data_IF_771093830398
#
_entry.id   IF_771093830398
#
_cell.length_a   1.000
_cell.length_b   1.000
_cell.length_c   1.000
_cell.angle_alpha   90.00
_cell.angle_beta   90.00
_cell.angle_gamma   90.00
#
_symmetry.space_group_name_H-M   'P 1'
#
loop_
_entity.id
_entity.type
_entity.pdbx_description
1 polymer ?
#
# COMPACT_ATOMS: atom_id res chain seq x y z
N UNK A 1 22.85 3.68 -6.14
CA UNK A 1 22.82 4.86 -6.48
C UNK A 1 22.48 5.54 -7.65
N UNK A 2 21.64 6.66 -7.34
CA UNK A 2 20.79 6.71 -8.87
C UNK A 2 21.27 8.31 -9.28
N UNK A 3 21.82 7.96 -10.66
CA UNK A 3 21.97 8.99 -11.84
C UNK A 3 20.87 9.48 -12.10
N UNK A 4 20.90 11.30 -12.40
CA UNK A 4 19.65 12.28 -12.39
C UNK A 4 18.65 11.85 -13.44
N UNK A 5 17.66 12.52 -12.87
CA UNK A 5 16.49 13.08 -14.05
C UNK A 5 16.17 14.30 -12.77
N UNK A 6 16.13 15.55 -13.41
CA UNK A 6 15.10 16.56 -12.80
C UNK A 6 14.42 16.64 -12.36
N UNK A 7 14.67 15.77 -10.99
CA UNK A 7 13.65 16.36 -9.26
C UNK A 7 13.92 17.74 -8.63
N UNK A 8 12.43 18.67 -9.04
CA UNK A 8 12.32 19.39 -8.00
C UNK A 8 12.23 18.96 -6.91
N UNK A 9 13.51 20.00 -6.71
CA UNK A 9 13.54 19.40 -5.19
C UNK A 9 12.62 19.71 -4.31
N UNK A 10 11.54 19.14 -4.42
CA UNK A 10 10.09 19.19 -3.26
C UNK A 10 10.89 19.15 -1.41
N UNK A 11 10.96 19.45 -1.09
CA UNK A 11 11.05 19.69 0.36
C UNK A 11 9.93 19.14 1.12
N UNK A 12 9.28 17.87 1.66
CA UNK A 12 8.71 17.94 2.04
C UNK A 12 8.12 18.34 3.67
N UNK A 13 7.43 19.07 4.34
CA UNK A 13 7.60 19.46 5.79
C UNK A 13 7.25 18.49 6.73
N UNK A 14 7.29 18.10 7.82
CA UNK A 14 7.03 16.49 8.60
C UNK A 14 5.22 17.33 9.22
N UNK A 15 5.28 18.50 9.34
CA UNK A 15 3.86 18.68 9.28
C UNK A 15 2.65 18.46 8.04
N UNK A 16 3.25 18.58 7.26
CA UNK A 16 2.60 18.22 5.68
C UNK A 16 2.53 16.61 5.58
N UNK A 17 3.42 15.87 5.97
CA UNK A 17 3.48 14.66 5.61
C UNK A 17 2.69 14.14 6.67
N UNK A 18 2.53 15.00 8.15
CA UNK A 18 1.53 14.78 9.04
C UNK A 18 -0.02 14.63 9.16
N UNK A 19 -0.20 15.81 8.24
CA UNK A 19 -1.68 16.19 7.96
C UNK A 19 -1.79 15.13 6.67
N UNK A 20 -0.95 15.06 5.47
CA UNK A 20 -1.12 13.77 4.88
C UNK A 20 -1.69 12.64 5.51
N UNK A 21 -0.85 12.12 6.48
CA UNK A 21 -1.28 10.78 6.74
C UNK A 21 -2.82 10.76 7.70
N UNK A 22 -2.75 12.00 7.98
CA UNK A 22 -4.05 12.31 9.15
C UNK A 22 -5.25 12.17 7.80
N UNK A 23 -5.62 12.48 7.12
CA UNK A 23 -5.88 12.64 5.81
C UNK A 23 -6.40 11.14 4.91
N UNK A 24 -5.00 10.75 4.70
CA UNK A 24 -4.86 9.63 4.58
C UNK A 24 -5.55 8.21 5.51
N UNK A 25 -5.85 8.34 6.78
CA UNK A 25 -6.28 7.17 7.49
C UNK A 25 -7.55 7.62 7.46
N UNK A 26 -8.34 9.00 7.61
CA UNK A 26 -9.49 9.52 7.83
C UNK A 26 -10.12 9.02 6.30
N UNK A 27 -9.50 9.01 5.15
CA UNK A 27 -10.52 8.27 3.73
C UNK A 27 -10.34 7.42 3.81
N UNK A 28 -9.15 6.40 4.29
CA UNK A 28 -9.49 4.73 4.62
C UNK A 28 -10.51 4.09 5.78
N UNK A 29 -10.71 5.05 6.68
CA UNK A 29 -12.06 4.81 7.51
C UNK A 29 -13.40 5.27 7.00
N UNK A 30 -13.63 6.60 6.45
CA UNK A 30 -14.59 6.39 5.85
C UNK A 30 -15.02 5.39 4.78
N UNK A 31 -13.65 5.18 3.87
CA UNK A 31 -13.88 4.27 3.08
C UNK A 31 -14.57 2.35 3.57
N UNK A 32 -13.70 2.04 4.35
CA UNK A 32 -14.15 0.94 4.95
C UNK A 32 -15.94 1.03 5.90
N UNK A 33 -16.39 2.17 6.11
CA UNK A 33 -17.66 2.31 6.53
C UNK A 33 -18.81 1.88 5.39
N UNK A 34 -18.03 2.01 3.64
CA UNK A 34 -19.23 1.85 2.68
C UNK A 34 -18.86 0.41 2.11
N UNK A 35 -17.85 -0.48 2.72
CA UNK A 35 -17.47 -1.83 2.41
C UNK A 35 -18.37 -2.48 3.70
N UNK A 36 -18.63 -3.78 2.74
CA UNK A 36 -19.41 -4.82 3.70
C UNK A 36 -18.74 -5.07 4.65
N UNK A 37 -19.58 -5.58 5.75
CA UNK A 37 -19.01 -6.65 6.38
C UNK A 37 -17.76 -7.80 6.67
N UNK A 38 -17.06 -7.44 7.14
CA UNK A 38 -16.24 -9.16 6.60
C UNK A 38 -16.72 -10.30 7.58
N UNK A 39 -16.46 -11.57 6.79
CA UNK A 39 -16.60 -12.74 7.71
C UNK A 39 -16.37 -13.09 8.76
N UNK A 40 -17.21 -13.73 9.94
CA UNK A 40 -16.75 -14.56 10.74
C UNK A 40 -14.99 -14.58 11.13
N UNK A 41 -14.71 -15.28 10.20
CA UNK A 41 -13.56 -16.25 10.05
C UNK A 41 -12.97 -15.42 9.12
N UNK A 42 -11.87 -15.07 9.31
CA UNK A 42 -10.71 -14.30 8.48
C UNK A 42 -9.15 -14.63 9.12
N UNK A 43 -8.30 -14.72 7.77
CA UNK A 43 -7.17 -14.97 8.42
C UNK A 43 -6.33 -13.47 7.39
N UNK A 44 -5.35 -12.95 7.64
CA UNK A 44 -4.42 -11.80 6.97
C UNK A 44 -3.22 -12.73 6.34
N UNK A 45 -2.80 -12.53 5.47
CA UNK A 45 -1.44 -12.69 4.80
C UNK A 45 -0.74 -11.66 4.36
N UNK A 46 0.26 -11.28 4.76
CA UNK A 46 1.10 -9.72 4.33
C UNK A 46 2.08 -10.44 3.51
N UNK A 47 2.05 -9.75 2.05
CA UNK A 47 3.38 -10.16 1.08
C UNK A 47 4.32 -9.12 1.55
N UNK A 48 5.91 -8.86 1.59
CA UNK A 48 6.71 -8.47 0.89
C UNK A 48 7.35 -8.15 -0.75
N UNK A 49 7.63 -7.12 -0.99
CA UNK A 49 8.35 -7.76 -2.32
C UNK A 49 9.40 -6.73 -1.97
N UNK A 50 10.10 -7.12 -3.01
CA UNK A 50 11.80 -6.66 -2.83
C UNK A 50 12.12 -5.87 -4.08
N UNK A 51 12.67 -4.90 -3.71
CA UNK A 51 13.60 -4.72 -4.99
C UNK A 51 15.26 -5.76 -5.18
N UNK A 52 14.84 -6.38 -7.08
CA UNK A 52 15.63 -7.05 -7.62
C UNK A 52 17.39 -6.41 -7.69
N UNK A 53 17.07 -5.23 -8.02
CA UNK A 53 18.66 -4.12 -8.23
C UNK A 53 18.93 -4.03 -7.27
N UNK A 54 18.60 -4.02 -5.48
CA UNK A 54 19.25 -3.50 -4.37
C UNK A 54 19.21 -4.80 -3.34
N UNK A 55 18.78 -5.46 -3.21
CA UNK A 55 18.30 -6.45 -2.23
C UNK A 55 18.62 -7.65 -2.41
N UNK A 56 19.83 -7.57 -0.77
CA UNK A 56 20.72 -9.01 -1.09
C UNK A 56 19.77 -10.27 -1.50
N UNK A 57 20.76 -11.54 -1.80
CA UNK A 57 19.57 -12.84 -2.19
C UNK A 57 19.38 -13.21 -0.92
N UNK A 58 20.53 -13.14 0.38
CA UNK A 58 20.50 -13.59 1.41
C UNK A 58 19.26 -13.09 2.11
N UNK A 59 18.68 -12.14 2.48
CA UNK A 59 18.17 -11.01 3.26
C UNK A 59 16.64 -11.38 3.33
N UNK A 60 16.86 -11.68 4.78
CA UNK A 60 15.41 -12.34 5.32
C UNK A 60 14.83 -11.19 5.98
N UNK A 61 13.64 -10.21 6.08
CA UNK A 61 13.08 -9.60 6.75
C UNK A 61 12.67 -10.48 8.51
N UNK A 62 12.79 -9.77 9.45
CA UNK A 62 12.36 -10.65 10.51
C UNK A 62 10.40 -11.00 9.85
N UNK A 63 9.75 -12.15 10.96
CA UNK A 63 8.44 -12.90 10.41
C UNK A 63 7.93 -12.70 9.14
N UNK A 64 8.85 -12.86 7.97
CA UNK A 64 8.59 -13.33 6.82
C UNK A 64 9.25 -14.62 6.09
N UNK A 65 9.00 -15.17 5.33
CA UNK A 65 9.71 -16.14 4.45
C UNK A 65 9.71 -15.82 3.31
N UNK A 66 10.51 -16.87 2.25
CA UNK A 66 10.79 -16.68 1.30
C UNK A 66 9.41 -17.37 0.71
N UNK A 67 8.62 -16.98 -0.50
CA UNK A 67 7.45 -17.32 -1.01
C UNK A 67 7.15 -17.07 -2.48
N UNK A 68 6.77 -18.46 -3.67
CA UNK A 68 7.22 -18.23 -4.34
C UNK A 68 5.19 -18.18 -5.62
N UNK A 69 4.61 -17.72 -4.43
CA UNK A 69 3.05 -17.47 -4.62
C UNK A 69 3.16 -16.32 -5.31
N UNK A 70 2.20 -15.94 -6.50
CA UNK A 70 2.14 -14.77 -6.91
C UNK A 70 1.58 -14.15 -6.26
N UNK A 71 1.74 -12.20 -6.63
CA UNK A 71 1.97 -11.22 -5.79
C UNK A 71 0.51 -10.98 -4.58
N UNK A 72 -0.61 -11.49 -6.36
CA UNK A 72 -2.11 -10.93 -5.41
C UNK A 72 -2.90 -12.32 -6.23
N UNK A 73 -3.39 -13.49 -5.48
CA UNK A 73 -4.78 -14.02 -6.62
C UNK A 73 -5.76 -13.88 -5.82
N UNK A 74 -6.26 -12.31 -6.50
CA UNK A 74 -7.72 -12.32 -6.21
C UNK A 74 -8.86 -12.80 -6.86
N UNK A 75 -10.01 -14.07 -5.82
CA UNK A 75 -10.56 -14.38 -5.71
C UNK A 75 -12.21 -13.27 -6.14
N UNK A 76 -12.41 -13.63 -7.28
CA UNK A 76 -13.45 -12.45 -7.65
C UNK A 76 -13.34 -11.96 -9.06
N UNK A 77 -13.93 -10.65 -9.03
CA UNK A 77 -14.16 -9.30 -9.79
C UNK A 77 -13.44 -8.45 -9.08
N UNK A 78 -11.84 -7.83 -9.27
CA UNK A 78 -11.20 -6.82 -8.43
C UNK A 78 -11.47 -5.67 -8.79
N UNK A 79 -12.35 -4.97 -7.79
CA UNK A 79 -12.25 -3.33 -8.29
C UNK A 79 -11.19 -2.98 -7.13
N UNK A 80 -10.23 -2.05 -7.69
CA UNK A 80 -9.06 -1.40 -7.37
C UNK A 80 -9.25 0.06 -6.88
N UNK A 81 -9.55 0.64 -5.81
CA UNK A 81 -9.51 1.78 -5.16
C UNK A 81 -8.38 2.53 -4.78
N UNK A 82 -8.43 3.60 -5.08
CA UNK A 82 -7.03 4.66 -5.25
C UNK A 82 -7.01 5.69 -3.95
N UNK A 83 -6.39 5.06 -2.56
CA UNK A 83 -6.87 5.49 -1.39
C UNK A 83 -6.41 7.26 -1.34
N UNK A 84 -5.29 6.87 -1.68
CA UNK A 84 -4.01 8.40 -1.44
C UNK A 84 -2.48 7.65 -1.62
N UNK A 85 -2.10 9.36 -1.30
CA UNK A 85 -0.57 8.96 -1.47
C UNK A 85 0.16 9.93 -0.36
N UNK A 86 0.99 9.27 0.25
CA UNK A 86 1.75 10.33 1.57
C UNK A 86 3.21 10.20 0.80
N UNK A 87 4.01 11.41 0.51
CA UNK A 87 5.05 11.95 0.24
C UNK A 87 6.23 12.90 1.53
N UNK A 88 7.35 12.11 1.98
CA UNK A 88 8.40 13.12 2.10
C UNK A 88 9.22 13.23 1.25
N UNK A 89 10.06 13.76 1.86
CA UNK A 89 11.53 14.50 1.04
C UNK A 89 12.53 13.04 0.55
N UNK A 90 12.36 11.82 1.31
CA UNK A 90 13.18 10.94 0.87
C UNK A 90 12.40 9.86 0.08
N UNK A 91 11.22 9.72 0.40
CA UNK A 91 10.21 8.32 0.23
C UNK A 91 8.41 8.83 0.25
N UNK A 92 8.04 7.96 -0.65
CA UNK A 92 6.89 8.13 -1.06
C UNK A 92 5.71 6.97 -0.93
N UNK A 93 4.71 6.77 -0.11
CA UNK A 93 3.63 5.86 -0.08
C UNK A 93 3.06 5.78 -0.27
N UNK A 94 2.08 4.95 -1.75
CA UNK A 94 0.59 4.65 -2.10
C UNK A 94 -0.25 3.55 -1.94
N UNK A 95 -1.08 4.22 -1.15
CA UNK A 95 -2.04 2.93 -0.34
C UNK A 95 -3.49 3.22 -1.75
N UNK A 96 -3.50 1.55 -2.13
CA UNK A 96 -4.35 1.61 -2.91
C UNK A 96 -5.29 0.03 -2.21
N UNK A 97 -6.62 0.04 -2.34
CA UNK A 97 -7.62 -1.42 -1.82
C UNK A 97 -7.98 -1.58 -3.01
N UNK A 98 -8.02 -3.11 -2.96
CA UNK A 98 -8.74 -3.98 -4.09
C UNK A 98 -9.41 -4.97 -3.09
N UNK A 99 -10.89 -4.85 -3.56
CA UNK A 99 -12.24 -5.57 -2.73
C UNK A 99 -13.06 -6.29 -4.27
N UNK A 100 -13.84 -6.97 -3.82
CA UNK A 100 -14.76 -7.29 -5.13
C UNK A 100 -15.71 -6.21 -5.43
N UNK A 101 -15.96 -5.98 -6.94
CA UNK A 101 -16.25 -4.99 -7.19
C UNK A 101 -18.04 -4.70 -6.69
N UNK A 102 -18.56 -5.91 -6.31
CA UNK A 102 -20.12 -5.81 -6.06
C UNK A 102 -20.14 -4.82 -4.38
N UNK A 103 -19.12 -5.06 -3.50
CA UNK A 103 -18.91 -3.86 -2.54
C UNK A 103 -18.92 -2.43 -2.80
N UNK A 104 -17.90 -2.01 -4.47
CA UNK A 104 -18.43 -0.54 -4.55
C UNK A 104 -19.61 -0.48 -5.54
N UNK A 105 -19.82 -1.05 -5.97
CA UNK A 105 -21.47 -0.58 -7.03
C UNK A 105 -22.40 -0.37 -6.34
N UNK A 106 -22.87 -0.36 -5.14
CA UNK A 106 -24.06 -0.42 -4.38
C UNK A 106 -24.36 1.14 -3.38
#
# INVERSE_FOLDING_TARGET
>A
FCANSSKNNITFSIEETKRATILLIRKLFVLMQHLDEMPEDVSLTMKLFYYDEVTPEDYQPPGFRASSTDPLNFQGDPATLRVGHVASTFHSMKLRITVDRSQVDN
#
